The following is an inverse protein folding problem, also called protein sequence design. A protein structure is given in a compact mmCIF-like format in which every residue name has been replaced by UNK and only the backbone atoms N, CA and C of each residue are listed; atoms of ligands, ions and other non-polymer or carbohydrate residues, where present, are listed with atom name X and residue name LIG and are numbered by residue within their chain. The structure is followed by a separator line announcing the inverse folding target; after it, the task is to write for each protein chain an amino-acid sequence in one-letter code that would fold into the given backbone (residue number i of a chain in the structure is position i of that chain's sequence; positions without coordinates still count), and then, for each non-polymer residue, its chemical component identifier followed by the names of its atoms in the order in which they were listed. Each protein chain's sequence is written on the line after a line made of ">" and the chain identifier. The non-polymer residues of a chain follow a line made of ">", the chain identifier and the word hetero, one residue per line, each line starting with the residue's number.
data_IF_962608764396
#
_entry.id   IF_962608764396
#
_cell.length_a   1.000
_cell.length_b   1.000
_cell.length_c   1.000
_cell.angle_alpha   90.00
_cell.angle_beta   90.00
_cell.angle_gamma   90.00
#
_symmetry.space_group_name_H-M   'P 1'
#
loop_
_entity.id
_entity.type
_entity.pdbx_description
1 polymer ?
#
# COMPACT_ATOMS: atom_id res chain seq x y z
N UNK A 1 32.35 -20.92 -12.08
CA UNK A 1 30.50 -20.74 -12.83
C UNK A 1 29.56 -20.51 -12.08
N UNK A 2 29.37 -19.23 -11.43
CA UNK A 2 28.17 -18.74 -10.10
C UNK A 2 26.89 -19.78 -10.66
N UNK A 3 25.81 -20.40 -10.20
CA UNK A 3 25.17 -20.19 -9.84
C UNK A 3 23.37 -19.63 -10.37
N UNK A 4 22.75 -20.50 -10.89
CA UNK A 4 21.48 -20.37 -11.19
C UNK A 4 20.64 -21.55 -11.03
N UNK A 5 19.94 -21.60 -10.05
CA UNK A 5 18.92 -22.11 -9.16
C UNK A 5 18.62 -21.77 -7.51
N UNK A 6 18.39 -20.91 -6.82
CA UNK A 6 17.68 -20.54 -5.87
C UNK A 6 17.12 -19.23 -6.12
N UNK A 7 15.96 -19.25 -5.72
CA UNK A 7 14.59 -18.56 -5.22
C UNK A 7 13.79 -18.93 -6.05
N UNK A 8 12.86 -20.07 -5.30
CA UNK A 8 11.73 -20.76 -5.41
C UNK A 8 11.40 -20.99 -4.36
N UNK A 9 11.23 -19.98 -3.12
CA UNK A 9 10.56 -20.31 -1.55
C UNK A 9 10.33 -18.92 -1.61
N UNK A 10 8.86 -18.83 -1.24
CA UNK A 10 8.70 -17.65 -0.15
C UNK A 10 7.11 -17.22 -0.45
N UNK A 11 6.35 -17.98 -0.83
CA UNK A 11 4.25 -18.04 -0.74
C UNK A 11 4.37 -18.88 0.18
N UNK A 12 4.46 -18.17 1.43
CA UNK A 12 3.88 -18.08 2.84
C UNK A 12 4.25 -17.47 4.31
N UNK A 13 4.20 -15.89 3.81
CA UNK A 13 4.19 -14.96 4.43
C UNK A 13 3.61 -13.53 4.15
N UNK A 14 2.25 -13.81 5.22
CA UNK A 14 1.36 -12.57 4.56
C UNK A 14 2.98 -11.21 4.80
N UNK A 15 2.74 -10.50 3.89
CA UNK A 15 3.53 -9.60 3.51
C UNK A 15 3.86 -8.43 4.72
N UNK A 16 5.19 -8.74 5.93
CA UNK A 16 5.43 -7.74 6.98
C UNK A 16 5.59 -6.30 6.31
N UNK A 17 5.95 -6.21 4.84
CA UNK A 17 5.78 -5.30 3.74
C UNK A 17 4.88 -4.25 4.27
N UNK A 18 4.71 -2.79 4.65
CA UNK A 18 3.54 -1.58 4.33
C UNK A 18 3.00 -1.97 3.29
N UNK A 19 3.24 -1.92 2.08
CA UNK A 19 3.06 -1.62 0.86
C UNK A 19 1.44 -2.58 0.54
N UNK A 20 2.00 -4.06 1.00
CA UNK A 20 0.62 -4.91 0.61
C UNK A 20 -0.32 -4.53 1.56
N UNK A 21 -0.03 -4.28 2.74
CA UNK A 21 -1.22 -3.91 4.19
C UNK A 21 -1.47 -2.46 3.29
N UNK A 22 -0.89 -1.69 2.69
CA UNK A 22 -1.62 -0.08 2.50
C UNK A 22 -2.54 -1.20 1.71
N UNK A 23 -2.21 -1.56 0.29
CA UNK A 23 -3.15 -2.18 -0.98
C UNK A 23 -4.17 -2.70 -0.53
N UNK A 24 -4.12 -3.67 0.42
CA UNK A 24 -5.43 -4.42 1.39
C UNK A 24 -6.14 -3.34 1.71
N UNK A 25 -5.92 -2.81 2.86
CA UNK A 25 -6.93 -1.49 3.07
C UNK A 25 -7.58 -0.91 2.32
N UNK A 26 -6.94 -0.40 1.00
CA UNK A 26 -7.05 0.46 -0.33
C UNK A 26 -8.30 -0.40 -1.12
N UNK A 27 -8.32 -1.36 -0.86
CA UNK A 27 -9.35 -2.46 -1.57
C UNK A 27 -10.51 -2.62 -0.65
N UNK A 28 -10.19 -2.27 0.68
CA UNK A 28 -11.67 -1.94 1.41
C UNK A 28 -12.06 -0.65 1.30
N UNK A 29 -11.28 0.19 0.85
CA UNK A 29 -11.95 1.50 0.63
C UNK A 29 -12.74 2.02 -0.61
N UNK A 30 -11.60 1.35 -1.47
CA UNK A 30 -12.27 1.50 -2.89
C UNK A 30 -12.20 -0.20 -3.64
N UNK A 31 -13.16 -0.73 -4.15
CA UNK A 31 -12.94 -1.98 -4.48
C UNK A 31 -12.75 -1.98 -5.67
N UNK A 32 -12.93 -0.72 -6.58
CA UNK A 32 -12.56 -0.30 -8.06
C UNK A 32 -11.23 -1.04 -8.37
N UNK A 33 -10.40 -1.13 -9.04
CA UNK A 33 -8.93 -1.29 -9.33
C UNK A 33 -8.08 -0.40 -10.09
N UNK A 34 -8.99 -0.04 -10.82
CA UNK A 34 -8.85 1.20 -11.33
C UNK A 34 -8.61 2.44 -10.96
N UNK A 35 -9.28 2.64 -10.62
CA UNK A 35 -9.77 3.62 -9.38
C UNK A 35 -8.60 3.86 -8.01
N UNK A 36 -8.23 2.74 -7.52
CA UNK A 36 -7.56 2.70 -6.86
C UNK A 36 -6.52 2.75 -7.08
N UNK A 37 -5.78 2.21 -8.68
CA UNK A 37 -4.12 2.08 -9.11
C UNK A 37 -4.08 3.82 -9.58
N UNK A 38 -5.49 4.57 -9.89
CA UNK A 38 -5.30 5.75 -10.37
C UNK A 38 -4.57 6.75 -9.27
N UNK A 39 -5.64 6.87 -8.10
CA UNK A 39 -5.43 7.48 -6.72
C UNK A 39 -3.89 7.01 -6.29
N UNK A 40 -3.60 5.46 -6.47
CA UNK A 40 -2.15 5.16 -5.78
C UNK A 40 -0.79 5.75 -6.41
N UNK A 41 -1.07 6.18 -7.85
CA UNK A 41 0.02 6.72 -8.67
C UNK A 41 0.08 8.54 -8.49
N UNK A 42 -0.99 8.74 -8.62
CA UNK A 42 -1.70 10.43 -9.54
C UNK A 42 -2.40 11.06 -7.80
N UNK A 43 -2.93 10.60 -6.54
CA UNK A 43 -3.09 11.67 -6.17
C UNK A 43 -2.00 12.09 -4.90
N UNK A 44 -1.67 13.11 -4.81
CA UNK A 44 -1.10 13.47 -3.32
C UNK A 44 -2.19 13.56 -2.22
N UNK A 45 -1.17 12.84 -0.86
CA UNK A 45 -1.63 12.74 0.22
C UNK A 45 -1.06 14.07 0.66
N UNK A 46 -1.81 14.48 1.17
CA UNK A 46 -1.91 15.44 2.38
C UNK A 46 -1.24 15.47 3.95
N UNK A 47 -1.06 14.22 4.39
CA UNK A 47 -0.84 13.59 5.37
C UNK A 47 0.52 13.15 5.26
N UNK A 48 0.97 12.87 4.29
CA UNK A 48 2.23 12.80 3.63
C UNK A 48 2.90 13.87 2.75
N UNK A 49 3.35 14.68 3.41
CA UNK A 49 3.58 15.65 2.54
C UNK A 49 3.45 16.28 0.88
N UNK A 50 2.36 15.77 0.77
CA UNK A 50 1.54 16.20 -1.52
C UNK A 50 2.49 14.97 -1.61
N UNK A 51 2.99 13.28 -0.74
CA UNK A 51 3.30 12.46 -1.65
C UNK A 51 2.39 11.57 -2.03
N UNK A 52 2.19 10.87 -3.52
CA UNK A 52 1.13 9.53 -3.87
C UNK A 52 1.91 8.51 -2.95
N UNK A 53 0.73 7.47 -2.55
CA UNK A 53 0.81 6.21 -2.06
C UNK A 53 2.26 5.68 -2.40
N UNK A 54 2.50 5.44 -4.02
CA UNK A 54 3.97 4.99 -4.53
C UNK A 54 5.01 5.61 -3.65
N UNK A 55 5.11 6.84 -4.29
CA UNK A 55 6.36 7.66 -3.61
C UNK A 55 6.09 7.60 -1.93
N UNK A 56 5.69 7.63 -1.26
CA UNK A 56 5.24 7.34 0.05
C UNK A 56 6.06 5.79 0.66
N UNK A 57 5.89 4.44 -0.51
CA UNK A 57 6.06 3.22 -0.37
C UNK A 57 7.77 3.78 -0.20
N UNK A 58 7.81 4.19 -1.91
CA UNK A 58 9.68 4.24 -2.14
C UNK A 58 10.75 4.89 -1.33
N UNK A 59 9.91 5.88 -0.71
CA UNK A 59 10.68 6.73 0.38
C UNK A 59 10.79 6.24 1.80
N UNK A 60 9.85 4.99 2.19
CA UNK A 60 9.92 4.27 3.05
C UNK A 60 9.04 4.91 4.28
N UNK A 61 8.14 5.67 3.76
CA UNK A 61 6.95 6.49 4.45
C UNK A 61 5.98 5.43 4.64
N UNK A 62 5.76 4.01 4.09
CA UNK A 62 4.59 2.90 3.65
C UNK A 62 3.91 3.04 5.32
N UNK A 63 4.72 3.06 6.55
CA UNK A 63 3.86 2.51 7.79
C UNK A 63 3.02 3.92 7.61
N UNK A 64 3.56 5.20 7.72
CA UNK A 64 2.18 6.61 7.54
C UNK A 64 1.26 6.24 6.86
N UNK A 65 1.46 6.01 5.21
CA UNK A 65 0.70 5.24 4.04
C UNK A 65 -0.19 4.51 5.04
N UNK A 66 0.05 3.30 5.88
CA UNK A 66 -0.70 2.44 6.23
C UNK A 66 -1.60 2.98 7.52
N UNK A 67 -1.32 4.15 8.27
CA UNK A 67 -2.13 4.26 9.48
C UNK A 67 -2.95 5.50 8.68
N UNK A 68 -2.94 6.34 7.86
CA UNK A 68 -3.94 7.55 6.82
C UNK A 68 -4.75 6.48 6.24
N UNK A 69 -4.63 5.59 5.76
CA UNK A 69 -5.76 4.47 4.86
C UNK A 69 -6.63 3.74 5.95
N UNK A 70 -5.94 3.29 7.36
CA UNK A 70 -6.96 2.86 8.41
C UNK A 70 -7.83 3.99 8.99
N UNK A 71 -7.79 5.10 8.79
CA UNK A 71 -8.14 6.34 9.38
C UNK A 71 -9.55 6.47 8.75
N UNK A 72 -8.91 6.41 7.05
CA UNK A 72 -10.37 6.50 6.00
C UNK A 72 -11.30 5.35 6.25
N UNK A 73 -10.81 3.93 6.54
CA UNK A 73 -11.64 3.15 6.56
C UNK A 73 -12.25 2.96 7.92
N UNK A 74 -11.78 3.09 9.39
CA UNK A 74 -12.47 3.56 10.07
C UNK A 74 -13.65 4.88 10.00
N UNK A 75 -13.70 6.26 9.45
CA UNK A 75 -13.89 6.80 9.20
C UNK A 75 -15.42 6.35 8.29
N UNK A 76 -15.60 5.41 7.57
CA UNK A 76 -16.12 4.26 6.32
C UNK A 76 -17.14 3.78 6.89
N UNK A 77 -16.45 2.86 8.12
CA UNK A 77 -17.64 1.94 8.92
C UNK A 77 -18.10 2.80 10.18
N UNK A 78 -17.92 3.71 10.47
CA UNK A 78 -18.32 4.21 11.44
C UNK A 78 -19.53 5.30 11.41
N UNK A 79 -20.39 4.84 9.94
CA UNK A 79 -22.18 6.05 9.53
C UNK A 79 -22.61 4.59 9.17
#
# INVERSE_FOLDING_TARGET
>A
MPNAALVRTSVRRLPRHPAARAMIIAARIEPDAALRTEWFLHDPIRELDGLTAERAIATGQGAALVRVLRAIDAGRRGR
#
